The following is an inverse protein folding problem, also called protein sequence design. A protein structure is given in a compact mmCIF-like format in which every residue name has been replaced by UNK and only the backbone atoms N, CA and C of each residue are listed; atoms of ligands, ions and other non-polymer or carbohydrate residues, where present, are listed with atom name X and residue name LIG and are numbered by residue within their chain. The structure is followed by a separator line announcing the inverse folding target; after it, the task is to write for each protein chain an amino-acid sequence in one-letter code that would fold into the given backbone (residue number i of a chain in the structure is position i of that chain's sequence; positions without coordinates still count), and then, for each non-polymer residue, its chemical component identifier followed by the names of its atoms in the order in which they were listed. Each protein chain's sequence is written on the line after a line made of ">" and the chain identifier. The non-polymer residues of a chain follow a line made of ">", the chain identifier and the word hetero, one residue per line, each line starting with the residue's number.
data_IF_777504428993
#
_entry.id   IF_777504428993
#
_cell.length_a   1.000
_cell.length_b   1.000
_cell.length_c   1.000
_cell.angle_alpha   90.00
_cell.angle_beta   90.00
_cell.angle_gamma   90.00
#
_symmetry.space_group_name_H-M   'P 1'
#
loop_
_entity.id
_entity.type
_entity.pdbx_description
1 polymer ?
#
# COMPACT_ATOMS: atom_id res chain seq x y z
N UNK A 1 -21.93 -8.87 28.44
CA UNK A 1 -20.69 -9.33 27.95
C UNK A 1 -19.81 -8.56 26.86
N UNK A 2 -18.98 -7.63 26.82
CA UNK A 2 -18.41 -6.96 25.87
C UNK A 2 -17.26 -7.77 26.10
N UNK A 3 -17.16 -8.29 24.47
CA UNK A 3 -16.32 -9.20 23.97
C UNK A 3 -15.06 -8.25 23.30
N UNK A 4 -14.21 -7.98 25.01
CA UNK A 4 -12.99 -7.34 24.25
C UNK A 4 -12.39 -7.80 23.05
N UNK A 5 -12.42 -6.74 21.94
CA UNK A 5 -11.34 -6.98 20.71
C UNK A 5 -10.41 -6.69 21.17
N UNK A 6 -9.58 -7.65 21.26
CA UNK A 6 -8.00 -7.67 21.06
C UNK A 6 -7.47 -6.89 20.52
N UNK A 7 -6.93 -6.25 20.74
CA UNK A 7 -5.96 -4.74 19.29
C UNK A 7 -5.18 -5.86 18.54
N UNK A 8 -5.36 -5.99 16.78
CA UNK A 8 -4.71 -6.47 16.69
C UNK A 8 -3.21 -6.70 16.22
N UNK A 9 -2.11 -7.32 16.26
CA UNK A 9 -1.04 -7.39 15.84
C UNK A 9 -1.08 -7.33 14.34
N UNK A 10 -0.66 -5.83 13.89
CA UNK A 10 -0.23 -6.01 11.90
C UNK A 10 1.43 -6.00 11.97
N UNK A 11 1.73 -7.02 10.38
CA UNK A 11 2.83 -6.72 9.73
C UNK A 11 2.37 -5.83 8.92
N UNK A 12 3.31 -4.85 8.42
CA UNK A 12 2.95 -3.86 7.37
C UNK A 12 4.31 -4.20 6.53
N UNK A 13 3.35 -4.47 5.20
CA UNK A 13 3.94 -4.48 3.91
C UNK A 13 3.90 -3.89 2.79
N UNK A 14 5.26 -3.28 2.58
CA UNK A 14 5.40 -2.10 1.47
C UNK A 14 5.67 -2.77 0.13
N UNK A 15 4.26 -3.19 -0.70
CA UNK A 15 4.39 -3.54 -2.12
C UNK A 15 4.45 -2.72 -3.08
N UNK A 16 6.70 -2.37 -3.65
CA UNK A 16 6.37 -1.53 -4.96
C UNK A 16 5.46 -1.93 -5.65
N UNK A 17 5.03 -0.58 -6.52
CA UNK A 17 4.43 -0.56 -7.76
C UNK A 17 4.46 -1.21 -8.72
N UNK A 18 6.08 -1.35 -9.43
CA UNK A 18 6.44 -1.98 -10.35
C UNK A 18 6.72 -4.24 -10.09
N UNK A 19 6.00 -4.10 -9.01
CA UNK A 19 5.62 -5.75 -8.81
C UNK A 19 4.00 -5.82 -9.25
N UNK A 20 2.90 -4.81 -8.74
CA UNK A 20 1.64 -4.82 -9.48
C UNK A 20 1.67 -4.61 -10.95
N UNK A 21 2.37 -3.41 -11.40
CA UNK A 21 2.67 -3.42 -13.01
C UNK A 21 3.73 -3.07 -12.79
N UNK A 22 4.89 -4.12 -13.72
CA UNK A 22 5.87 -4.36 -13.71
C UNK A 22 5.85 -3.27 -15.77
N UNK A 23 5.07 -3.70 -16.46
CA UNK A 23 5.12 -3.71 -17.83
C UNK A 23 3.57 -3.51 -17.89
N UNK A 24 2.74 -4.71 -17.53
CA UNK A 24 1.33 -4.70 -17.51
C UNK A 24 1.19 -5.11 -16.12
N UNK A 25 -0.21 -5.51 -15.82
CA UNK A 25 -0.65 -5.56 -14.47
C UNK A 25 0.01 -6.97 -14.50
N UNK A 26 0.44 -7.56 -13.46
CA UNK A 26 1.44 -8.68 -12.77
C UNK A 26 0.03 -9.88 -12.26
N UNK A 27 -0.88 -10.19 -13.01
CA UNK A 27 -2.07 -11.14 -12.44
C UNK A 27 -1.21 -12.51 -11.25
N UNK A 28 0.00 -12.90 -11.72
CA UNK A 28 0.60 -14.03 -11.18
C UNK A 28 1.21 -14.10 -9.79
N UNK A 29 1.74 -12.26 -9.85
CA UNK A 29 2.45 -12.50 -8.76
C UNK A 29 1.35 -11.43 -7.73
N UNK A 30 0.18 -10.83 -8.40
CA UNK A 30 -0.85 -10.59 -7.34
C UNK A 30 -1.77 -11.75 -7.04
N UNK A 31 -1.76 -12.66 -7.62
CA UNK A 31 -2.69 -14.17 -7.11
C UNK A 31 -1.58 -14.63 -5.80
N UNK A 32 -0.28 -14.91 -6.22
CA UNK A 32 0.38 -15.34 -5.22
C UNK A 32 0.84 -14.51 -4.04
N UNK A 33 0.41 -13.55 -4.23
CA UNK A 33 0.67 -12.50 -3.13
C UNK A 33 -0.81 -12.41 -1.98
N UNK A 34 -1.67 -12.02 -2.96
CA UNK A 34 -3.35 -12.39 -2.11
C UNK A 34 -3.40 -13.93 -1.72
N UNK A 35 -2.66 -15.08 -2.10
CA UNK A 35 -2.76 -16.16 -1.60
C UNK A 35 -1.82 -16.84 -0.63
N UNK A 36 -0.65 -16.00 -0.41
CA UNK A 36 -0.13 -15.42 0.56
C UNK A 36 -0.75 -14.88 2.15
N UNK A 37 -0.99 -14.00 1.48
CA UNK A 37 -1.36 -13.27 2.63
C UNK A 37 -2.94 -13.87 3.66
N UNK A 38 -3.83 -14.48 2.18
CA UNK A 38 -4.89 -15.16 3.19
C UNK A 38 -4.43 -16.46 4.09
N UNK A 39 -3.56 -17.33 3.46
CA UNK A 39 -3.01 -18.36 4.49
C UNK A 39 -2.61 -17.73 5.70
N UNK A 40 -1.70 -16.52 5.92
CA UNK A 40 -1.39 -16.16 7.19
C UNK A 40 -2.34 -15.39 7.86
N UNK A 41 -3.55 -14.64 7.25
CA UNK A 41 -4.66 -14.88 8.06
C UNK A 41 -5.24 -15.99 8.91
N UNK A 42 -5.26 -16.87 8.03
CA UNK A 42 -6.07 -18.03 8.83
C UNK A 42 -4.57 -18.72 9.96
N UNK A 43 -3.46 -18.01 10.18
CA UNK A 43 -2.84 -18.07 11.24
C UNK A 43 -2.68 -17.30 12.10
N UNK A 44 -3.90 -16.33 12.15
CA UNK A 44 -4.27 -15.24 13.16
C UNK A 44 -3.21 -14.17 13.06
N UNK A 45 -2.13 -14.08 11.75
CA UNK A 45 -2.07 -12.44 10.98
C UNK A 45 -2.45 -11.65 10.71
N UNK A 46 -2.32 -10.10 10.83
CA UNK A 46 -3.07 -9.22 10.44
C UNK A 46 -2.36 -8.37 9.63
N UNK A 47 -2.70 -7.85 8.50
CA UNK A 47 -1.51 -6.79 7.41
C UNK A 47 -2.14 -5.67 7.32
N UNK A 48 -0.93 -4.49 7.18
CA UNK A 48 -0.93 -3.52 6.80
C UNK A 48 -0.44 -3.39 5.22
N UNK A 49 -1.18 -2.95 4.43
CA UNK A 49 -0.49 -3.20 2.82
C UNK A 49 -0.21 -1.76 1.98
N UNK A 50 0.88 -1.06 1.83
CA UNK A 50 0.98 0.19 1.79
C UNK A 50 1.76 0.15 0.25
N UNK A 51 0.75 0.44 -0.70
CA UNK A 51 0.64 0.44 -2.09
C UNK A 51 1.45 1.40 -3.34
N UNK A 52 3.09 1.16 -3.38
CA UNK A 52 3.58 2.38 -4.03
C UNK A 52 3.30 2.00 -5.65
N UNK A 53 3.45 3.52 -6.20
CA UNK A 53 3.14 3.91 -7.97
C UNK A 53 4.15 3.23 -8.91
N UNK A 54 5.36 3.12 -8.46
CA UNK A 54 6.27 2.10 -9.33
C UNK A 54 6.16 2.73 -10.54
N UNK A 55 6.29 2.20 -11.84
CA UNK A 55 6.70 2.80 -13.63
C UNK A 55 5.30 3.13 -14.03
N UNK A 56 4.30 2.91 -13.06
CA UNK A 56 2.74 3.67 -13.84
C UNK A 56 2.89 4.70 -13.46
N UNK A 57 3.51 5.04 -11.97
CA UNK A 57 3.52 6.81 -11.43
C UNK A 57 4.31 7.28 -12.51
N UNK A 58 5.45 6.74 -12.78
CA UNK A 58 7.07 7.22 -13.75
C UNK A 58 5.91 7.70 -14.87
N UNK A 59 5.26 6.73 -15.43
CA UNK A 59 4.79 7.02 -17.19
C UNK A 59 3.69 7.80 -17.11
N UNK A 60 3.22 8.17 -16.24
CA UNK A 60 1.84 9.25 -15.92
C UNK A 60 2.54 10.28 -15.71
N UNK A 61 3.49 10.43 -14.82
CA UNK A 61 4.21 11.85 -14.70
C UNK A 61 4.97 12.47 -15.85
N UNK A 62 5.81 11.65 -16.96
CA UNK A 62 5.85 11.56 -17.68
C UNK A 62 5.80 12.21 -19.19
N UNK A 63 4.48 11.35 -19.08
CA UNK A 63 3.05 12.38 -19.92
C UNK A 63 2.37 12.92 -20.27
N UNK A 64 2.58 13.96 -18.30
CA UNK A 64 2.23 14.63 -17.86
C UNK A 64 3.58 16.02 -18.60
N UNK A 65 4.47 15.80 -18.26
CA UNK A 65 5.32 16.87 -18.40
C UNK A 65 5.73 16.89 -20.11
N UNK A 66 5.64 15.99 -20.58
CA UNK A 66 5.52 16.21 -22.68
C UNK A 66 4.25 16.43 -23.14
N UNK A 67 2.91 16.79 -22.07
CA UNK A 67 1.52 17.45 -22.82
C UNK A 67 1.73 18.64 -22.27
N UNK A 68 2.36 19.45 -21.23
CA UNK A 68 2.21 20.54 -20.46
C UNK A 68 3.95 20.64 -19.50
N UNK A 69 3.71 22.08 -19.48
CA UNK A 69 4.95 22.37 -18.09
C UNK A 69 4.06 22.68 -16.75
N UNK A 70 4.25 21.00 -16.02
CA UNK A 70 4.21 20.76 -14.84
C UNK A 70 5.18 20.87 -13.82
N UNK A 71 4.92 21.38 -12.66
CA UNK A 71 5.62 22.04 -11.32
C UNK A 71 5.84 20.00 -11.25
N UNK A 72 7.06 19.86 -9.99
CA UNK A 72 7.50 18.71 -9.31
C UNK A 72 6.26 18.72 -8.46
N UNK A 73 5.66 19.84 -7.46
CA UNK A 73 4.99 19.40 -6.83
C UNK A 73 3.32 18.81 -7.79
N UNK A 74 3.14 19.19 -8.47
CA UNK A 74 2.09 18.34 -9.51
C UNK A 74 2.34 17.46 -10.18
N UNK A 75 3.70 16.84 -10.62
CA UNK A 75 4.18 15.44 -10.52
C UNK A 75 4.01 14.53 -9.75
N UNK A 76 4.01 15.20 -7.89
CA UNK A 76 4.26 14.51 -7.23
C UNK A 76 2.49 13.84 -6.89
N UNK A 77 1.56 14.71 -6.74
CA UNK A 77 0.39 14.57 -7.11
C UNK A 77 -0.28 13.62 -7.87
N UNK A 78 -0.24 13.06 -9.16
CA UNK A 78 0.34 12.22 -9.90
C UNK A 78 0.67 11.15 -9.30
N UNK A 79 1.80 11.15 -8.88
CA UNK A 79 2.17 9.23 -8.57
C UNK A 79 1.49 9.41 -7.19
N UNK A 80 1.01 10.23 -6.48
CA UNK A 80 0.27 9.94 -5.30
C UNK A 80 -1.07 9.30 -5.58
N UNK A 81 -1.74 9.82 -6.76
CA UNK A 81 -3.00 8.86 -6.62
C UNK A 81 -2.57 7.75 -8.00
N UNK A 82 -1.77 7.48 -8.27
CA UNK A 82 -1.19 6.31 -8.76
C UNK A 82 -1.54 5.36 -7.47
N UNK A 83 -0.69 5.71 -6.57
CA UNK A 83 -0.59 4.85 -5.12
C UNK A 83 -1.69 4.53 -4.35
N UNK A 84 -2.82 5.60 -4.55
CA UNK A 84 -4.41 4.99 -4.20
C UNK A 84 -4.76 4.60 -5.06
N UNK A 85 -4.83 4.23 -6.38
CA UNK A 85 -5.40 3.35 -7.33
C UNK A 85 -4.71 1.95 -7.36
N UNK A 86 -3.36 1.99 -7.04
CA UNK A 86 -2.92 0.35 -6.73
C UNK A 86 -3.56 -0.13 -5.04
N UNK A 87 -3.64 0.92 -4.35
CA UNK A 87 -4.32 0.29 -3.09
C UNK A 87 -5.72 -0.19 -2.76
N UNK A 88 -6.84 0.73 -3.88
CA UNK A 88 -7.90 0.40 -3.77
C UNK A 88 -8.01 -0.80 -4.78
N UNK A 89 -7.35 -1.17 -5.67
CA UNK A 89 -7.15 -2.48 -6.12
C UNK A 89 -7.18 -3.08 -5.35
N UNK A 90 -5.82 -3.37 -4.80
CA UNK A 90 -5.67 -4.41 -3.51
C UNK A 90 -6.61 -4.50 -2.71
N UNK A 91 -7.49 -3.88 -2.47
CA UNK A 91 -8.21 -3.65 -1.32
C UNK A 91 -9.14 -4.19 -1.54
N UNK A 92 -10.14 -4.17 -3.09
CA UNK A 92 -10.99 -4.91 -3.56
C UNK A 92 -10.70 -6.38 -3.95
N UNK A 93 -9.41 -6.73 -4.02
CA UNK A 93 -8.53 -8.54 -4.27
C UNK A 93 -8.93 -8.99 -2.87
N UNK A 94 -8.53 -8.41 -1.51
CA UNK A 94 -9.03 -8.87 -0.27
C UNK A 94 -9.92 -8.79 0.81
N UNK A 95 -11.32 -8.41 -0.62
CA UNK A 95 -12.46 -8.70 0.55
C UNK A 95 -12.79 -9.60 0.29
N UNK A 96 -13.69 -10.23 1.43
CA UNK A 96 -14.51 -9.43 2.39
C UNK A 96 -13.68 -8.86 4.14
N UNK A 97 -11.77 -9.24 3.73
CA UNK A 97 -11.44 -9.35 4.91
C UNK A 97 -10.73 -8.06 5.11
N UNK A 98 -10.46 -7.12 3.86
CA UNK A 98 -10.21 -5.57 4.38
C UNK A 98 -11.03 -4.62 4.48
N UNK A 99 -10.59 -3.94 5.34
CA UNK A 99 -11.22 -2.36 5.76
C UNK A 99 -11.80 -1.50 4.14
N UNK A 100 -13.70 -0.88 4.53
CA UNK A 100 -14.29 -0.50 3.40
C UNK A 100 -13.50 0.35 2.55
N UNK A 101 -12.59 0.89 3.34
CA UNK A 101 -11.84 2.44 2.40
C UNK A 101 -10.42 1.77 3.13
N UNK A 102 -9.40 2.85 1.61
CA UNK A 102 -8.06 2.87 1.97
C UNK A 102 -7.49 3.90 2.36
N UNK A 103 -6.64 3.70 3.84
CA UNK A 103 -5.93 5.07 4.53
C UNK A 103 -5.32 5.75 3.94
N UNK A 104 -5.80 7.09 3.60
CA UNK A 104 -5.43 8.06 3.11
C UNK A 104 -5.08 9.81 3.57
N UNK A 105 -5.61 9.52 5.21
CA UNK A 105 -5.37 10.66 6.09
C UNK A 105 -4.92 9.74 7.37
N UNK A 106 -3.34 10.10 7.63
CA UNK A 106 -2.26 9.72 8.48
C UNK A 106 -2.72 10.81 9.80
N UNK A 107 -3.45 11.27 9.63
CA UNK A 107 -3.20 12.55 11.06
C UNK A 107 -4.87 11.99 11.99
N UNK A 108 -5.26 10.64 11.59
CA UNK A 108 -6.56 9.79 12.35
C UNK A 108 -5.59 8.52 12.48
N UNK A 109 -6.25 8.35 13.75
CA UNK A 109 -6.31 6.99 13.88
C UNK A 109 -6.86 5.74 12.93
N UNK A 110 -5.56 4.49 12.68
CA UNK A 110 -5.95 3.50 11.93
C UNK A 110 -7.06 2.79 12.34
N UNK A 111 -7.38 2.18 11.12
CA UNK A 111 -8.65 1.16 12.00
C UNK A 111 -7.94 0.02 12.05
N UNK A 112 -8.27 -0.80 13.20
CA UNK A 112 -7.54 -2.00 13.68
C UNK A 112 -8.23 -2.97 14.12
N UNK A 113 -9.50 -2.90 13.38
CA UNK A 113 -10.46 -4.01 13.64
C UNK A 113 -10.51 -5.32 12.13
N UNK A 114 -9.95 -4.89 11.47
CA UNK A 114 -9.92 -5.13 10.35
C UNK A 114 -8.86 -6.34 9.97
N UNK A 115 -8.99 -7.80 9.95
CA UNK A 115 -7.71 -8.56 9.21
C UNK A 115 -6.79 -7.67 8.09
N UNK A 116 -7.24 -7.48 7.59
CA UNK A 116 -6.19 -5.95 6.02
C UNK A 116 -6.82 -4.78 6.04
N UNK A 117 -5.78 -3.67 6.25
CA UNK A 117 -5.71 -2.69 5.79
C UNK A 117 -5.37 -2.14 4.92
N UNK A 118 -5.60 -1.85 3.62
CA UNK A 118 -4.75 -1.11 2.46
C UNK A 118 -4.51 0.66 2.72
N UNK A 119 -3.61 0.78 2.34
CA UNK A 119 -2.88 2.55 2.84
C UNK A 119 -2.65 3.00 1.39
N UNK A 120 -2.99 3.90 1.03
CA UNK A 120 -2.46 4.82 0.07
C UNK A 120 -1.53 5.66 0.61
N UNK A 121 -0.98 7.05 -0.27
CA UNK A 121 -0.63 8.17 -0.06
C UNK A 121 -1.36 9.35 0.55
N UNK A 122 -0.79 10.25 1.39
CA UNK A 122 -1.43 11.27 1.74
C UNK A 122 -0.70 12.69 1.25
N UNK A 123 0.18 12.92 1.04
CA UNK A 123 1.00 13.84 0.89
C UNK A 123 1.77 13.67 -0.39
N UNK A 124 1.61 14.37 -1.28
CA UNK A 124 3.57 14.51 -2.35
C UNK A 124 4.62 14.65 -1.33
N UNK A 125 5.50 14.39 -2.41
CA UNK A 125 6.57 14.11 -1.88
C UNK A 125 7.19 12.76 -1.14
N UNK A 126 6.10 12.26 -0.30
CA UNK A 126 6.57 10.97 0.22
C UNK A 126 6.73 9.45 -0.50
N UNK A 127 7.62 8.98 -0.22
CA UNK A 127 7.73 7.55 -0.66
C UNK A 127 7.33 6.64 0.10
N UNK A 128 6.56 5.33 -0.64
CA UNK A 128 5.36 4.60 -0.21
C UNK A 128 6.36 3.77 0.84
N UNK A 129 7.87 3.87 0.92
CA UNK A 129 8.78 3.30 2.33
C UNK A 129 8.43 3.87 3.43
N UNK A 130 8.36 5.35 3.10
CA UNK A 130 8.02 6.22 4.37
C UNK A 130 6.91 6.10 4.84
N UNK A 131 5.61 6.35 3.68
CA UNK A 131 3.80 5.83 4.50
C UNK A 131 4.28 4.61 5.22
N UNK A 132 4.75 3.77 4.69
CA UNK A 132 4.95 2.20 5.66
C UNK A 132 5.46 2.44 7.00
N UNK A 133 6.79 3.35 7.11
CA UNK A 133 7.24 3.11 8.33
C UNK A 133 6.41 4.68 9.29
N UNK A 134 5.14 5.22 8.62
CA UNK A 134 4.14 5.82 9.74
C UNK A 134 3.44 4.92 10.12
N UNK A 135 3.25 4.16 9.37
CA UNK A 135 2.03 3.42 9.19
C UNK A 135 2.45 1.97 10.24
N UNK A 136 3.24 1.65 10.39
CA UNK A 136 3.92 0.77 11.15
C UNK A 136 3.89 1.60 12.88
N UNK A 137 4.51 2.77 12.93
CA UNK A 137 4.35 3.47 13.83
C UNK A 137 2.94 4.07 14.72
N UNK A 138 2.02 4.02 13.86
CA UNK A 138 0.53 4.12 14.61
C UNK A 138 -0.38 2.94 14.83
N UNK A 139 0.69 1.71 14.09
CA UNK A 139 -0.33 0.74 14.42
C UNK A 139 0.29 -0.19 15.23
N UNK A 140 1.46 0.24 16.16
CA UNK A 140 3.06 -0.02 16.85
C UNK A 140 3.33 -1.53 16.31
N UNK A 141 3.22 -1.32 14.86
CA UNK A 141 3.84 -3.02 14.39
C UNK A 141 5.77 -3.23 14.61
N UNK A 142 5.45 -4.41 14.81
CA UNK A 142 6.70 -5.02 15.25
C UNK A 142 7.98 -4.99 13.96
N UNK A 143 7.30 -5.62 12.53
CA UNK A 143 7.60 -6.01 11.30
C UNK A 143 6.92 -4.99 10.53
N UNK A 144 8.10 -4.80 9.40
CA UNK A 144 8.17 -4.58 8.10
C UNK A 144 8.31 -5.07 7.68
N UNK A 145 7.79 -4.89 6.16
CA UNK A 145 8.40 -6.23 5.23
C UNK A 145 8.39 -5.47 3.59
N UNK A 146 9.65 -5.15 2.65
CA UNK A 146 9.26 -4.06 1.65
C UNK A 146 9.11 -5.45 0.70
N UNK A 147 8.48 -5.22 -0.32
CA UNK A 147 8.90 -5.81 -1.49
C UNK A 147 8.78 -5.22 -2.75
N UNK A 148 10.24 -5.41 -3.15
CA UNK A 148 10.43 -4.56 -4.59
C UNK A 148 11.28 -5.52 -5.26
N UNK A 149 11.14 -5.56 -6.75
CA UNK A 149 12.16 -5.93 -7.62
C UNK A 149 13.51 -5.61 -7.59
N UNK A 150 14.09 -5.28 -7.01
CA UNK A 150 15.57 -4.77 -6.48
C UNK A 150 15.96 -5.73 -6.17
N UNK A 151 17.50 -6.28 -6.55
CA UNK A 151 18.11 -7.25 -5.67
C UNK A 151 18.97 -7.17 -4.25
N UNK A 152 19.26 -5.74 -4.20
CA UNK A 152 20.25 -5.23 -3.27
C UNK A 152 19.21 -3.61 -2.64
N UNK A 153 19.39 -3.02 -1.52
CA UNK A 153 19.14 -2.40 -1.22
C UNK A 153 20.49 -1.52 -0.89
N UNK A 154 20.40 -0.35 -1.23
CA UNK A 154 22.43 0.00 -0.96
C UNK A 154 21.97 0.87 0.33
#
# INVERSE_FOLDING_TARGET
>A
MRLSLSKREYVVVSVGGSLIVPDEIDTNFISSFRSTILSHLEKGFSFAIVAGGGKTARRYQAAGRAVTDITNETSDWIGLEVNNMHAEFLKRLFAPHSAPHIIRDFSKSFPNTYPVICIGAEKPGHSSDYDAVVAARKLNAKKIINLSNIDYVY
#
